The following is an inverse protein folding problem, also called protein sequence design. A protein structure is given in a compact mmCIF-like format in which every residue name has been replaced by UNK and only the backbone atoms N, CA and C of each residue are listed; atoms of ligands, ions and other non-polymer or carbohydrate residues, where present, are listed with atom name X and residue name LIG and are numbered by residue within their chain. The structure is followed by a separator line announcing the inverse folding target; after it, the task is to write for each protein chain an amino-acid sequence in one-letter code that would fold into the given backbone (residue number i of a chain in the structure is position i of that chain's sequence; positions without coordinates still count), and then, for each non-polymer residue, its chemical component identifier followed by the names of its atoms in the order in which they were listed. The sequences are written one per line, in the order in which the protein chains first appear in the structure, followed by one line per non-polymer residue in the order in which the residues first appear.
data_IF_281119357389
#
_entry.id   IF_281119357389
#
_cell.length_a   1.000
_cell.length_b   1.000
_cell.length_c   1.000
_cell.angle_alpha   90.00
_cell.angle_beta   90.00
_cell.angle_gamma   90.00
#
_symmetry.space_group_name_H-M   'P 1'
#
loop_
_entity.id
_entity.type
_entity.pdbx_description
1 polymer ?
#
# COMPACT_ATOMS: atom_id res chain seq x y z
N UNK A 1 -12.83 28.54 -10.46
CA UNK A 1 -11.86 27.98 -9.89
C UNK A 1 -12.34 26.91 -9.07
N UNK A 2 -12.54 25.79 -9.75
CA UNK A 2 -13.03 24.24 -9.09
C UNK A 2 -11.32 23.99 -7.98
N UNK A 3 -12.01 23.32 -6.96
CA UNK A 3 -10.90 23.10 -5.99
C UNK A 3 -11.72 22.36 -5.07
N UNK A 4 -11.56 20.74 -4.74
CA UNK A 4 -11.97 19.61 -4.42
C UNK A 4 -11.13 19.82 -2.69
N UNK A 5 -11.96 19.76 -1.49
CA UNK A 5 -11.38 19.99 0.01
C UNK A 5 -12.09 19.07 0.68
N UNK A 6 -12.05 17.82 0.52
CA UNK A 6 -13.32 16.48 1.00
C UNK A 6 -12.32 15.97 2.07
N UNK A 7 -13.27 14.84 2.64
CA UNK A 7 -11.66 14.16 3.09
C UNK A 7 -12.17 12.71 2.56
N UNK A 8 -10.75 12.18 1.65
CA UNK A 8 -11.08 11.65 0.74
C UNK A 8 -9.61 10.46 0.23
N UNK A 9 -9.73 9.45 -0.07
CA UNK A 9 -8.83 8.55 -0.24
C UNK A 9 -8.78 8.48 -1.48
N UNK A 10 -8.32 8.64 -2.53
CA UNK A 10 -8.24 8.76 -3.90
C UNK A 10 -7.01 7.57 -4.93
N UNK A 11 -6.88 6.92 -5.49
CA UNK A 11 -6.45 5.85 -6.07
C UNK A 11 -6.35 6.32 -7.81
N UNK A 12 -5.58 6.17 -7.96
CA UNK A 12 -5.05 6.76 -9.42
C UNK A 12 -4.65 5.25 -9.92
N UNK A 13 -5.46 4.29 -10.62
CA UNK A 13 -4.98 3.12 -11.55
C UNK A 13 -4.60 3.41 -13.18
N UNK A 14 -3.42 3.81 -13.43
CA UNK A 14 -2.80 3.74 -14.91
C UNK A 14 -2.54 2.49 -16.01
N UNK A 15 -3.08 2.38 -16.42
CA UNK A 15 -2.81 1.17 -17.38
C UNK A 15 -1.68 1.33 -18.41
N UNK A 16 -0.32 0.65 -17.84
CA UNK A 16 0.51 0.53 -18.94
C UNK A 16 1.04 0.24 -19.91
N UNK A 17 0.03 -0.92 -21.09
CA UNK A 17 -0.43 -1.46 -22.06
C UNK A 17 -0.02 -0.61 -22.84
N UNK A 18 0.77 -1.85 -24.09
CA UNK A 18 1.21 -0.79 -25.25
C UNK A 18 0.06 -0.42 -25.97
N UNK A 19 -1.35 -0.84 -25.75
CA UNK A 19 -2.35 0.20 -25.91
C UNK A 19 -2.68 1.43 -26.16
N UNK A 20 -2.03 1.74 -25.31
CA UNK A 20 -1.35 3.55 -25.12
C UNK A 20 -0.03 3.78 -25.67
N UNK A 21 0.36 4.40 -26.67
CA UNK A 21 1.75 4.64 -27.02
C UNK A 21 2.29 5.76 -26.09
N UNK A 22 3.34 5.67 -25.72
CA UNK A 22 4.77 6.51 -25.03
C UNK A 22 3.99 8.03 -24.98
N UNK A 23 3.69 8.77 -25.81
CA UNK A 23 3.18 9.82 -25.69
C UNK A 23 1.25 10.31 -25.56
N UNK A 24 0.53 9.15 -25.89
CA UNK A 24 -0.74 8.79 -25.16
C UNK A 24 -0.82 8.67 -23.34
N UNK A 25 0.20 8.14 -23.22
CA UNK A 25 0.67 7.72 -21.39
C UNK A 25 1.30 8.93 -21.33
N UNK A 26 1.83 9.96 -21.49
CA UNK A 26 1.99 11.32 -21.28
C UNK A 26 1.18 12.01 -21.32
N UNK A 27 0.02 11.93 -21.90
CA UNK A 27 -1.12 12.74 -21.85
C UNK A 27 -2.13 12.27 -20.55
N UNK A 28 -1.96 11.04 -20.71
CA UNK A 28 -2.59 10.26 -19.14
C UNK A 28 -2.12 10.42 -17.58
N UNK A 29 -0.35 10.94 -18.00
CA UNK A 29 0.04 11.28 -16.14
C UNK A 29 -0.30 12.79 -16.80
N UNK A 30 -0.35 13.43 -17.55
CA UNK A 30 -0.64 14.89 -17.11
C UNK A 30 -2.16 14.82 -16.92
N UNK A 31 -3.00 14.13 -17.38
CA UNK A 31 -4.45 14.13 -17.33
C UNK A 31 -4.49 13.61 -15.44
N UNK A 32 -3.62 12.96 -14.91
CA UNK A 32 -4.08 12.53 -13.21
C UNK A 32 -2.78 13.38 -12.49
N UNK A 33 -1.85 14.33 -13.23
CA UNK A 33 -1.83 15.65 -12.38
C UNK A 33 -2.05 16.45 -12.10
N UNK A 34 -2.82 16.85 -13.60
CA UNK A 34 -4.05 17.97 -13.85
C UNK A 34 -5.23 17.94 -12.37
N UNK A 35 -5.73 16.65 -12.46
CA UNK A 35 -6.60 15.90 -11.30
C UNK A 35 -5.85 16.66 -10.07
N UNK A 36 -4.77 16.35 -9.80
CA UNK A 36 -4.13 16.27 -8.56
C UNK A 36 -4.02 18.11 -8.33
N UNK A 37 -4.00 18.92 -9.01
CA UNK A 37 -4.02 20.28 -8.98
C UNK A 37 -5.34 20.68 -8.18
N UNK A 38 -6.43 20.35 -8.56
CA UNK A 38 -7.44 20.81 -7.91
C UNK A 38 -7.99 20.01 -6.69
N UNK A 39 -6.93 19.19 -6.51
CA UNK A 39 -7.65 18.67 -5.18
C UNK A 39 -6.64 18.93 -3.88
N UNK A 40 -7.13 19.33 -2.72
CA UNK A 40 -6.38 19.74 -1.47
C UNK A 40 -6.13 18.50 -0.79
N UNK A 41 -4.50 18.33 -1.32
CA UNK A 41 -3.25 16.82 -1.19
C UNK A 41 -3.47 17.20 0.48
N UNK A 42 -3.38 16.66 1.46
CA UNK A 42 -3.10 16.43 2.64
C UNK A 42 -3.31 15.33 3.50
N UNK A 43 -2.40 14.89 4.23
CA UNK A 43 -2.92 13.71 5.49
C UNK A 43 -4.53 13.84 6.16
N UNK A 44 -4.99 15.04 6.32
CA UNK A 44 -6.21 15.45 7.05
C UNK A 44 -7.08 15.34 5.96
N UNK A 45 -7.07 15.76 4.72
CA UNK A 45 -8.22 15.92 3.57
C UNK A 45 -7.82 15.14 2.82
N UNK A 46 -7.43 15.51 1.46
CA UNK A 46 -7.47 14.28 0.32
C UNK A 46 -6.04 13.52 0.01
N UNK A 47 -5.98 12.41 0.18
CA UNK A 47 -5.40 11.22 -0.21
C UNK A 47 -4.90 10.95 -1.20
N UNK A 48 -3.67 10.48 -1.89
CA UNK A 48 -3.55 10.43 -3.15
C UNK A 48 -2.07 9.00 -3.25
N UNK A 49 -3.23 8.01 -4.09
CA UNK A 49 -2.27 6.76 -4.46
C UNK A 49 -2.18 6.69 -6.14
N UNK A 50 -0.80 6.27 -6.24
CA UNK A 50 -0.65 6.12 -8.07
C UNK A 50 0.01 4.94 -7.90
N UNK A 51 -0.98 3.94 -8.98
CA UNK A 51 -0.34 2.72 -9.50
C UNK A 51 -0.74 2.76 -11.10
N UNK A 52 1.18 2.53 -11.45
CA UNK A 52 0.87 2.01 -12.67
C UNK A 52 0.74 0.05 -13.09
N UNK A 53 -0.17 -0.27 -13.75
CA UNK A 53 -0.76 -1.32 -13.88
C UNK A 53 0.03 -2.30 -15.17
N UNK A 54 0.32 -3.53 -15.20
CA UNK A 54 0.79 -4.28 -16.54
C UNK A 54 0.04 -5.63 -16.12
N UNK A 55 1.22 -6.77 -16.63
CA UNK A 55 0.69 -8.26 -15.65
C UNK A 55 0.80 -7.95 -14.59
N UNK A 56 1.71 -7.22 -13.49
CA UNK A 56 1.41 -6.58 -12.28
C UNK A 56 1.36 -5.30 -12.04
N UNK A 57 1.65 -5.08 -10.51
CA UNK A 57 0.64 -3.74 -10.33
C UNK A 57 2.17 -2.71 -9.30
N UNK A 58 2.80 -1.17 -9.83
CA UNK A 58 3.69 -1.24 -9.58
C UNK A 58 3.57 0.26 -8.61
N UNK A 59 3.46 0.16 -7.86
CA UNK A 59 2.90 1.78 -6.74
C UNK A 59 3.91 2.84 -6.62
N UNK A 60 3.99 3.96 -7.28
CA UNK A 60 4.72 5.00 -7.18
C UNK A 60 4.38 5.99 -5.91
N UNK A 61 2.90 6.33 -5.88
CA UNK A 61 2.62 6.85 -4.54
C UNK A 61 1.57 6.05 -3.52
N UNK A 62 1.82 6.11 -2.19
CA UNK A 62 1.03 5.61 -1.20
C UNK A 62 -0.01 6.72 -0.73
N UNK A 63 -1.41 6.19 -0.22
CA UNK A 63 -2.01 6.83 0.45
C UNK A 63 -1.13 8.07 1.75
N UNK A 64 -0.44 7.05 2.78
CA UNK A 64 0.55 7.52 3.71
C UNK A 64 1.24 8.96 3.18
N UNK A 65 2.28 8.74 2.03
CA UNK A 65 2.88 9.93 1.77
C UNK A 65 3.39 10.84 2.49
N UNK A 66 3.64 11.13 3.33
CA UNK A 66 3.64 12.76 3.75
C UNK A 66 4.73 13.61 2.98
N UNK A 67 4.78 13.83 1.63
CA UNK A 67 5.05 14.97 0.73
C UNK A 67 4.49 16.26 0.32
N UNK A 68 5.04 16.95 0.29
CA UNK A 68 4.27 18.00 -0.62
C UNK A 68 3.62 17.85 -1.94
N UNK A 69 2.76 18.60 -1.72
CA UNK A 69 1.34 18.26 -2.98
C UNK A 69 2.18 18.48 -4.09
N UNK A 70 3.17 19.62 -4.12
CA UNK A 70 4.05 19.70 -5.56
C UNK A 70 5.19 18.49 -5.93
N UNK A 71 5.24 17.82 -4.65
CA UNK A 71 6.28 16.75 -4.87
C UNK A 71 5.56 15.22 -5.03
N UNK A 72 4.55 15.22 -4.98
CA UNK A 72 3.39 14.47 -5.63
C UNK A 72 3.28 14.14 -6.58
N UNK A 73 3.03 15.45 -7.13
CA UNK A 73 2.85 15.70 -8.63
C UNK A 73 3.76 15.63 -9.58
N UNK A 74 4.81 15.74 -8.79
CA UNK A 74 6.71 15.37 -9.85
C UNK A 74 6.72 14.34 -9.49
N UNK A 75 6.30 12.92 -9.07
CA UNK A 75 6.08 11.64 -8.92
C UNK A 75 5.05 11.49 -9.60
N UNK A 76 3.93 11.80 -9.41
CA UNK A 76 2.82 10.91 -10.84
C UNK A 76 3.29 11.55 -12.04
N UNK A 77 4.18 12.48 -12.79
CA UNK A 77 4.66 13.34 -13.54
C UNK A 77 5.45 12.23 -14.10
N UNK A 78 6.33 11.60 -13.59
CA UNK A 78 7.46 10.55 -13.81
C UNK A 78 7.41 9.10 -13.55
N UNK A 79 5.86 9.08 -13.87
CA UNK A 79 5.65 7.41 -13.80
C UNK A 79 6.46 7.00 -15.15
N UNK A 80 7.18 6.10 -14.82
CA UNK A 80 7.40 5.06 -16.40
C UNK A 80 6.37 4.47 -17.08
N UNK A 81 6.80 4.86 -18.43
CA UNK A 81 5.93 3.79 -19.56
C UNK A 81 6.31 2.66 -19.65
N UNK A 82 5.71 1.65 -19.74
CA UNK A 82 5.90 0.32 -19.41
C UNK A 82 6.15 -0.29 -20.94
N UNK A 83 4.75 -0.31 -21.36
CA UNK A 83 4.37 -0.37 -23.05
C UNK A 83 4.08 -2.15 -23.01
N UNK A 84 3.47 -2.61 -21.83
CA UNK A 84 3.22 -4.21 -21.60
C UNK A 84 2.19 -4.85 -23.03
N UNK A 85 2.60 -6.00 -23.48
CA UNK A 85 1.28 -6.80 -23.95
C UNK A 85 -0.01 -6.85 -22.68
N UNK A 86 0.15 -6.74 -21.77
CA UNK A 86 -0.61 -6.85 -21.12
C UNK A 86 -1.19 -6.07 -20.13
N UNK A 87 -2.18 -5.93 -19.47
CA UNK A 87 -2.51 -4.58 -18.40
C UNK A 87 -3.63 -5.09 -17.43
N UNK A 88 -3.36 -5.83 -16.46
CA UNK A 88 -4.36 -6.95 -15.65
C UNK A 88 -5.21 -5.80 -14.84
N UNK A 89 -6.58 -6.05 -15.29
CA UNK A 89 -7.64 -5.15 -14.12
C UNK A 89 -7.92 -5.74 -13.17
N UNK A 90 -7.54 -7.31 -13.25
CA UNK A 90 -8.14 -7.84 -12.15
C UNK A 90 -6.73 -8.05 -11.17
N UNK A 91 -5.87 -8.62 -11.92
CA UNK A 91 -4.53 -8.14 -10.76
C UNK A 91 -4.35 -7.05 -9.58
N UNK A 92 -4.53 -5.43 -10.84
CA UNK A 92 -4.65 -4.41 -9.64
C UNK A 92 -5.52 -4.25 -8.90
N UNK A 93 -6.95 -4.51 -9.13
CA UNK A 93 -8.15 -4.91 -8.05
C UNK A 93 -7.61 -5.47 -7.20
N UNK A 94 -7.18 -6.68 -7.25
CA UNK A 94 -6.68 -7.16 -5.86
C UNK A 94 -5.68 -6.57 -5.12
N UNK A 95 -4.67 -6.23 -6.26
CA UNK A 95 -3.66 -5.62 -5.24
C UNK A 95 -4.44 -4.24 -4.39
N UNK A 96 -5.09 -3.11 -5.27
CA UNK A 96 -5.82 -2.26 -4.30
C UNK A 96 -6.84 -3.04 -3.02
N UNK A 97 -7.85 -3.95 -2.70
CA UNK A 97 -8.20 -4.52 -2.58
C UNK A 97 -6.94 -4.94 -1.01
N UNK A 98 -6.44 -6.03 -1.41
CA UNK A 98 -5.17 -6.09 0.03
C UNK A 98 -4.26 -5.32 0.63
N UNK A 99 -3.30 -4.19 -0.48
CA UNK A 99 -2.79 -3.93 -0.21
C UNK A 99 -2.81 -2.18 0.38
N UNK A 100 -4.24 -1.90 -0.70
CA UNK A 100 -4.11 -0.09 -0.25
C UNK A 100 -4.97 -0.27 0.28
N UNK A 101 -6.09 -1.07 0.60
CA UNK A 101 -7.38 -0.67 1.18
C UNK A 101 -7.60 -2.08 2.15
N UNK A 102 -6.34 -2.59 2.33
CA UNK A 102 -6.41 -4.07 3.13
C UNK A 102 -6.71 -3.85 4.78
N UNK A 103 -6.69 -2.71 5.30
CA UNK A 103 -6.94 -2.00 6.41
C UNK A 103 -7.49 -0.61 6.33
N UNK A 104 -8.81 -0.53 7.15
CA UNK A 104 -9.27 0.64 7.26
C UNK A 104 -9.03 1.44 8.42
N UNK A 105 -8.04 2.30 7.78
CA UNK A 105 -7.82 3.16 8.89
C UNK A 105 -8.70 4.22 8.87
N UNK A 106 -9.09 5.09 7.94
CA UNK A 106 -9.53 6.31 7.57
C UNK A 106 -11.17 5.85 7.60
N UNK A 107 -12.33 5.70 8.85
CA UNK A 107 -13.49 5.04 8.27
C UNK A 107 -14.25 6.21 7.83
N UNK A 108 -13.93 8.04 8.55
CA UNK A 108 -14.50 8.88 8.02
C UNK A 108 -14.13 9.47 6.61
N UNK A 109 -13.51 9.07 6.02
CA UNK A 109 -12.81 9.19 4.69
C UNK A 109 -13.91 8.26 3.68
N UNK A 110 -14.78 9.24 2.16
CA UNK A 110 -14.71 8.15 1.41
C UNK A 110 -12.94 7.70 0.47
N UNK A 111 -13.66 6.60 -0.40
CA UNK A 111 -12.50 5.60 -0.81
C UNK A 111 -12.94 5.69 -2.01
N UNK A 112 -11.88 6.08 -3.16
CA UNK A 112 -12.36 6.16 -4.54
C UNK A 112 -11.34 6.04 -5.68
N UNK A 113 -11.36 4.45 -6.51
CA UNK A 113 -10.42 4.34 -7.36
C UNK A 113 -10.81 4.83 -8.76
N UNK A 114 -10.00 5.97 -9.43
CA UNK A 114 -10.21 5.64 -10.63
C UNK A 114 -9.20 4.93 -11.77
N UNK A 115 -9.72 4.26 -12.21
CA UNK A 115 -9.44 2.94 -13.16
C UNK A 115 -8.68 3.56 -14.51
N UNK A 116 -8.11 3.99 -14.99
CA UNK A 116 -7.78 4.23 -16.64
C UNK A 116 -7.18 3.49 -17.10
N UNK A 117 -8.63 2.67 -17.95
CA UNK A 117 -8.05 1.46 -19.02
C UNK A 117 -8.46 1.78 -20.22
N UNK A 118 -7.30 1.21 -21.56
CA UNK A 118 -7.06 1.60 -22.07
C UNK A 118 -7.09 -0.07 -23.13
N UNK A 119 -7.26 -1.39 -22.17
CA UNK A 119 -6.50 -2.91 -23.00
C UNK A 119 -7.78 -3.66 -22.40
N UNK A 120 -7.71 -4.81 -22.93
CA UNK A 120 -8.52 -5.92 -22.40
C UNK A 120 -7.79 -7.06 -22.11
N UNK A 121 -7.60 -7.26 -20.28
CA UNK A 121 -6.82 -8.48 -19.77
C UNK A 121 -6.98 -9.96 -20.74
N UNK A 122 -6.17 -10.75 -20.60
CA UNK A 122 -7.03 -12.05 -21.01
C UNK A 122 -7.25 -12.50 -20.47
N UNK A 123 -8.40 -13.78 -20.78
CA UNK A 123 -9.84 -14.56 -20.33
C UNK A 123 -9.19 -15.24 -19.05
N UNK A 124 -8.05 -15.63 -19.15
CA UNK A 124 -7.91 -16.39 -17.80
C UNK A 124 -6.77 -16.11 -16.45
N UNK A 125 -6.45 -14.26 -16.74
CA UNK A 125 -6.62 -13.83 -15.36
C UNK A 125 -8.19 -13.22 -15.02
N UNK A 126 -8.99 -13.07 -15.72
CA UNK A 126 -10.87 -12.61 -15.35
C UNK A 126 -10.77 -13.26 -13.88
N UNK A 127 -10.42 -14.44 -14.13
CA UNK A 127 -11.23 -15.25 -12.60
C UNK A 127 -11.59 -14.67 -11.04
N UNK A 128 -10.74 -14.18 -11.28
CA UNK A 128 -10.50 -13.02 -9.85
C UNK A 128 -11.33 -11.42 -9.79
N UNK A 129 -11.55 -11.35 -10.58
CA UNK A 129 -12.02 -9.81 -10.98
C UNK A 129 -13.39 -9.87 -9.98
N UNK A 130 -14.28 -10.13 -10.63
CA UNK A 130 -16.01 -10.54 -9.67
C UNK A 130 -15.19 -10.28 -8.31
N UNK A 131 -14.82 -11.23 -7.55
CA UNK A 131 -14.49 -11.35 -6.27
C UNK A 131 -13.81 -10.21 -5.45
N UNK A 132 -12.75 -9.55 -6.77
CA UNK A 132 -12.00 -8.40 -6.30
C UNK A 132 -13.27 -7.20 -6.52
N UNK A 133 -13.48 -6.99 -6.98
CA UNK A 133 -14.79 -5.86 -7.13
C UNK A 133 -15.99 -5.63 -6.35
N UNK A 134 -16.46 -7.07 -5.49
CA UNK A 134 -17.28 -7.28 -4.33
C UNK A 134 -16.70 -7.03 -3.48
N UNK A 135 -15.35 -7.80 -2.79
CA UNK A 135 -14.08 -7.16 -1.87
C UNK A 135 -14.09 -5.86 -1.71
N UNK A 136 -13.73 -4.83 -2.97
CA UNK A 136 -13.86 -3.44 -2.58
C UNK A 136 -15.18 -2.35 -2.43
N UNK A 137 -16.18 -3.51 -2.67
CA UNK A 137 -17.72 -3.07 -2.96
C UNK A 137 -18.04 -3.49 -1.20
N UNK A 138 -18.33 -4.48 -0.39
CA UNK A 138 -17.88 -4.52 0.67
C UNK A 138 -17.48 -3.43 1.59
N UNK A 139 -16.16 -3.55 1.52
CA UNK A 139 -15.26 -2.14 2.01
C UNK A 139 -15.99 -0.56 1.54
N UNK A 140 -16.76 -0.55 1.24
CA UNK A 140 -17.42 0.93 0.56
C UNK A 140 -16.15 1.89 -0.30
N UNK A 141 -15.56 1.12 -1.00
CA UNK A 141 -14.88 1.53 -2.08
C UNK A 141 -15.82 1.61 -3.36
N UNK A 142 -16.00 3.22 -4.35
CA UNK A 142 -16.22 3.14 -5.11
C UNK A 142 -15.21 3.23 -6.33
N UNK A 143 -15.87 2.41 -7.42
CA UNK A 143 -14.86 2.15 -8.60
C UNK A 143 -15.37 2.84 -9.46
N UNK A 144 -14.63 4.30 -10.23
CA UNK A 144 -14.65 4.76 -11.33
C UNK A 144 -13.86 4.57 -12.50
N UNK A 145 -14.44 3.24 -13.62
CA UNK A 145 -14.02 3.27 -14.99
C UNK A 145 -13.60 4.30 -15.62
N UNK A 146 -12.35 4.70 -15.78
CA UNK A 146 -12.61 5.62 -17.68
C UNK A 146 -11.93 4.38 -18.66
N UNK A 147 -12.78 4.44 -19.24
CA UNK A 147 -12.13 3.57 -20.43
C UNK A 147 -12.09 4.01 -21.67
N UNK A 148 -10.42 4.02 -22.56
CA UNK A 148 -9.74 4.92 -23.04
C UNK A 148 -9.44 4.21 -24.53
N UNK A 149 -10.30 4.73 -25.67
CA UNK A 149 -9.91 4.22 -26.49
C UNK A 149 -10.72 2.70 -27.12
N UNK A 150 -10.80 2.18 -28.03
CA UNK A 150 -11.34 1.54 -28.99
C UNK A 150 -11.31 -0.06 -28.06
N UNK A 151 -9.70 -0.51 -27.78
CA UNK A 151 -9.45 -1.38 -26.89
C UNK A 151 -10.15 -1.32 -25.78
N UNK A 152 -10.13 -0.65 -24.99
CA UNK A 152 -10.71 -0.73 -23.71
C UNK A 152 -11.74 -1.75 -23.69
N UNK A 153 -11.57 -2.71 -22.29
CA UNK A 153 -12.96 -3.43 -22.24
C UNK A 153 -14.12 -3.11 -21.55
N UNK A 154 -14.83 -3.35 -22.35
CA UNK A 154 -16.35 -2.48 -22.38
C UNK A 154 -17.10 -3.01 -21.53
N UNK A 155 -16.64 -4.85 -21.35
CA UNK A 155 -17.76 -5.35 -20.87
C UNK A 155 -17.07 -5.41 -18.92
N UNK A 156 -16.43 -5.60 -18.91
CA UNK A 156 -15.57 -5.31 -17.81
C UNK A 156 -16.01 -4.17 -16.51
N UNK A 157 -15.96 -3.03 -17.75
CA UNK A 157 -16.63 -1.66 -17.39
C UNK A 157 -18.08 -1.73 -17.23
N UNK A 158 -18.71 -1.98 -17.69
CA UNK A 158 -20.09 -2.25 -17.60
C UNK A 158 -20.45 -3.50 -16.38
N UNK A 159 -19.62 -4.37 -15.87
CA UNK A 159 -19.30 -5.47 -15.15
C UNK A 159 -19.61 -4.88 -14.15
N UNK A 160 -18.04 -4.10 -13.58
CA UNK A 160 -18.31 -2.78 -12.27
C UNK A 160 -19.31 -1.76 -12.19
N UNK A 161 -19.64 -1.55 -13.27
CA UNK A 161 -20.94 -0.57 -13.33
C UNK A 161 -22.01 -0.95 -12.36
N UNK A 162 -22.15 -1.88 -13.00
CA UNK A 162 -23.40 -2.90 -11.97
C UNK A 162 -22.89 -3.18 -10.72
N UNK A 163 -21.78 -3.31 -10.31
CA UNK A 163 -21.75 -3.62 -8.94
C UNK A 163 -22.44 -2.75 -8.02
N UNK A 164 -21.89 -1.44 -8.46
CA UNK A 164 -22.83 -0.40 -6.89
C UNK A 164 -23.15 0.48 -7.99
N UNK A 165 -24.63 2.01 -7.35
CA UNK A 165 -25.09 2.93 -8.14
C UNK A 165 -24.57 3.50 -8.29
N UNK A 166 -22.87 4.18 -7.21
CA UNK A 166 -21.93 5.01 -7.03
C UNK A 166 -20.71 4.66 -7.82
N UNK A 167 -21.00 2.97 -8.90
CA UNK A 167 -20.01 3.54 -9.92
C UNK A 167 -20.41 3.49 -10.94
N UNK A 168 -19.64 4.76 -11.20
CA UNK A 168 -20.06 5.52 -12.29
C UNK A 168 -18.73 5.19 -13.90
N UNK A 169 -19.17 4.95 -14.87
CA UNK A 169 -18.11 4.94 -15.96
C UNK A 169 -18.16 6.05 -16.71
N UNK A 170 -17.22 6.42 -17.65
CA UNK A 170 -16.86 7.18 -18.48
C UNK A 170 -15.95 6.59 -19.43
N UNK A 171 -16.41 6.97 -20.78
CA UNK A 171 -16.11 5.79 -21.91
C UNK A 171 -15.72 7.06 -23.41
N UNK A 172 -14.10 7.13 -23.09
CA UNK A 172 -13.75 8.02 -24.30
C UNK A 172 -12.96 7.62 -25.57
N UNK A 173 -13.08 8.24 -26.66
CA UNK A 173 -12.77 7.86 -27.97
C UNK A 173 -11.15 7.60 -27.84
N UNK A 174 -10.38 8.40 -27.21
CA UNK A 174 -8.91 8.45 -27.04
C UNK A 174 -8.72 9.55 -25.81
N UNK A 175 -7.42 9.36 -25.62
CA UNK A 175 -6.51 10.20 -24.28
C UNK A 175 -6.77 11.95 -24.83
N UNK A 176 -7.03 12.71 -26.01
CA UNK A 176 -7.35 13.91 -25.75
C UNK A 176 -8.62 14.18 -25.39
N UNK A 177 -9.96 13.42 -25.41
CA UNK A 177 -10.80 13.79 -24.43
C UNK A 177 -11.18 13.74 -22.93
N UNK A 178 -9.70 13.10 -22.66
CA UNK A 178 -8.97 13.39 -20.85
C UNK A 178 -9.60 14.73 -20.28
N UNK A 179 -9.20 15.60 -20.64
CA UNK A 179 -8.94 16.96 -19.93
C UNK A 179 -10.49 18.00 -20.91
N UNK A 180 -11.44 17.16 -21.32
CA UNK A 180 -12.64 17.79 -21.32
C UNK A 180 -13.40 17.04 -20.47
N UNK A 181 -13.51 16.33 -20.16
CA UNK A 181 -14.35 14.91 -19.10
C UNK A 181 -13.62 15.54 -17.57
N UNK A 182 -12.23 15.63 -17.32
CA UNK A 182 -11.14 15.72 -16.07
C UNK A 182 -12.50 16.77 -15.19
N UNK A 183 -13.23 18.02 -15.22
CA UNK A 183 -14.03 18.69 -14.32
C UNK A 183 -15.51 18.03 -13.83
N UNK A 184 -16.00 17.27 -14.91
CA UNK A 184 -17.48 16.46 -14.22
C UNK A 184 -16.57 15.04 -13.44
N UNK A 185 -15.60 14.51 -13.75
CA UNK A 185 -15.06 13.51 -13.11
C UNK A 185 -14.43 14.13 -11.80
N UNK A 186 -13.95 15.05 -11.59
CA UNK A 186 -13.75 15.50 -10.24
C UNK A 186 -15.05 16.39 -9.34
N UNK A 187 -16.05 16.40 -10.34
CA UNK A 187 -17.05 17.22 -9.22
C UNK A 187 -17.89 15.73 -8.65
N UNK A 188 -17.68 15.11 -9.40
CA UNK A 188 -18.08 13.36 -9.02
C UNK A 188 -17.42 12.86 -8.17
N UNK A 189 -16.29 12.83 -7.75
CA UNK A 189 -15.66 12.36 -7.07
C UNK A 189 -15.46 13.41 -5.67
N UNK A 190 -15.77 14.56 -6.05
CA UNK A 190 -15.57 15.46 -4.67
C UNK A 190 -17.37 15.45 -4.25
N UNK A 191 -18.48 15.00 -4.49
CA UNK A 191 -19.56 14.87 -4.24
C UNK A 191 -19.84 13.52 -3.49
N UNK A 192 -19.42 12.94 -4.04
CA UNK A 192 -19.31 11.17 -3.10
C UNK A 192 -17.88 10.84 -2.14
N UNK A 193 -17.69 12.13 -1.65
CA UNK A 193 -16.65 12.26 -0.35
C UNK A 193 -17.07 13.36 0.52
N UNK A 194 -17.13 13.24 1.76
CA UNK A 194 -17.76 13.94 3.04
C UNK A 194 -17.02 15.44 2.90
N UNK A 195 -17.83 16.31 3.71
CA UNK A 195 -17.08 17.37 3.82
C UNK A 195 -15.88 16.92 5.16
N UNK A 196 -15.18 18.10 5.56
CA UNK A 196 -14.49 18.04 6.75
C UNK A 196 -14.95 18.50 8.06
N UNK A 197 -15.40 18.26 9.31
CA UNK A 197 -15.80 19.15 10.06
C UNK A 197 -15.17 20.34 10.37
N UNK A 198 -16.24 20.96 10.91
CA UNK A 198 -15.74 22.38 10.97
C UNK A 198 -15.12 22.55 12.09
N UNK A 199 -13.89 23.43 11.87
CA UNK A 199 -13.13 23.72 12.86
C UNK A 199 -14.04 23.73 14.22
N UNK A 200 -14.08 23.02 15.51
CA UNK A 200 -14.59 23.35 16.80
C UNK A 200 -14.45 24.98 17.14
N UNK A 201 -15.21 26.19 17.57
CA UNK A 201 -15.07 27.25 17.51
C UNK A 201 -14.37 27.14 19.08
N UNK A 202 -13.02 27.46 20.06
CA UNK A 202 -12.83 27.60 21.12
C UNK A 202 -13.69 27.85 21.63
N UNK A 203 -14.53 27.46 23.03
CA UNK A 203 -15.24 28.32 23.91
C UNK A 203 -14.14 29.51 24.09
N UNK A 204 -14.36 30.54 24.32
CA UNK A 204 -13.87 31.31 25.04
C UNK A 204 -13.31 31.20 26.30
N UNK A 205 -11.98 30.82 26.59
CA UNK A 205 -11.56 30.64 27.89
C UNK A 205 -12.47 31.35 29.24
N UNK A 206 -13.32 31.00 29.85
CA UNK A 206 -13.38 31.77 31.15
C UNK A 206 -12.03 32.27 31.98
N UNK A 207 -11.79 33.55 32.03
CA UNK A 207 -10.53 34.13 33.21
C UNK A 207 -11.13 33.37 34.71
N UNK A 208 -10.19 32.17 34.88
CA UNK A 208 -10.73 31.63 36.43
C UNK A 208 -9.07 32.55 36.98
N UNK A 209 -10.02 33.24 37.78
CA UNK A 209 -8.86 33.93 39.54
C UNK A 209 -7.72 32.89 39.66
N UNK A 210 -7.02 33.78 39.82
CA UNK A 210 -5.67 33.28 40.40
C UNK A 210 -5.87 32.37 42.00
N UNK A 211 -5.70 30.98 41.74
CA UNK A 211 -5.26 30.53 42.93
C UNK A 211 -4.41 29.29 43.05
N UNK A 212 -2.77 29.80 43.59
CA UNK A 212 -1.76 29.43 44.08
C UNK A 212 -2.37 27.95 44.44
N UNK A 213 -1.44 27.04 44.13
CA UNK A 213 -0.35 26.06 44.69
C UNK A 213 0.11 24.70 43.65
N UNK A 214 1.18 24.58 44.25
CA UNK A 214 1.48 23.08 43.63
C UNK A 214 1.89 22.45 42.27
N UNK A 215 3.41 22.04 42.27
CA UNK A 215 4.07 21.20 41.55
C UNK A 215 4.41 20.95 40.20
N UNK A 216 5.40 21.68 39.91
CA UNK A 216 6.53 21.66 38.65
C UNK A 216 6.61 20.25 38.30
N UNK A 217 5.41 19.53 37.86
CA UNK A 217 5.88 18.12 36.99
C UNK A 217 6.54 18.65 35.26
N UNK A 218 7.68 18.37 35.77
CA UNK A 218 8.28 17.99 33.94
C UNK A 218 7.14 17.45 33.09
N UNK A 219 6.66 18.14 32.30
CA UNK A 219 6.05 17.75 31.07
C UNK A 219 6.68 16.73 30.78
N UNK A 220 6.47 15.54 30.32
CA UNK A 220 6.99 14.50 29.46
C UNK A 220 6.54 14.55 28.09
N UNK A 221 7.57 14.59 27.36
CA UNK A 221 7.94 14.63 25.73
C UNK A 221 6.87 13.80 25.38
N UNK A 222 5.71 14.39 24.02
CA UNK A 222 4.58 13.32 23.78
C UNK A 222 5.43 12.43 22.83
N UNK A 223 4.68 11.01 23.85
CA UNK A 223 5.44 10.04 23.89
C UNK A 223 4.83 9.15 22.53
N UNK A 224 5.84 9.00 21.18
CA UNK A 224 5.41 8.59 20.20
C UNK A 224 4.75 7.13 20.67
N UNK A 225 3.29 7.64 19.65
CA UNK A 225 2.83 6.44 19.99
C UNK A 225 3.14 5.10 19.63
N UNK A 226 3.95 4.47 20.20
CA UNK A 226 4.15 2.47 20.30
C UNK A 226 3.97 1.96 19.17
N UNK A 227 4.32 1.28 18.64
CA UNK A 227 3.97 0.57 17.25
C UNK A 227 4.21 -0.79 18.00
N UNK A 228 2.81 -1.45 18.20
CA UNK A 228 2.67 -2.74 18.10
C UNK A 228 2.76 -4.01 17.20
N UNK A 229 3.88 -4.94 17.06
CA UNK A 229 3.93 -4.98 15.57
C UNK A 229 4.60 -7.10 15.79
N UNK A 230 4.03 -7.63 15.00
CA UNK A 230 4.76 -9.14 15.06
C UNK A 230 5.48 -8.86 13.92
N UNK A 231 6.64 -8.85 13.89
CA UNK A 231 7.19 -8.87 12.14
C UNK A 231 8.61 -10.45 12.16
N UNK A 232 8.29 -10.79 11.14
CA UNK A 232 9.45 -11.99 10.76
C UNK A 232 10.39 -11.42 9.37
N UNK A 233 11.76 -11.47 9.81
CA UNK A 233 12.43 -11.78 8.88
C UNK A 233 12.77 -12.66 8.07
N UNK A 234 12.61 -13.27 6.89
CA UNK A 234 13.32 -14.30 6.42
C UNK A 234 14.51 -14.06 5.42
N UNK A 235 15.61 -14.08 5.50
CA UNK A 235 16.93 -14.34 4.89
C UNK A 235 17.15 -15.82 4.23
N UNK A 236 17.36 -15.56 2.50
CA UNK A 236 17.83 -16.12 1.74
C UNK A 236 18.72 -16.72 1.63
N UNK A 237 19.17 -18.13 2.73
CA UNK A 237 20.79 -18.35 3.03
C UNK A 237 21.15 -19.37 1.83
N UNK A 238 20.99 -19.73 0.37
CA UNK A 238 21.19 -20.31 -0.41
C UNK A 238 22.82 -19.96 -0.83
N UNK A 239 23.67 -21.35 -1.70
CA UNK A 239 24.84 -21.18 -2.18
C UNK A 239 24.90 -19.81 -3.13
N UNK A 240 24.05 -20.01 -4.03
CA UNK A 240 24.05 -18.72 -4.76
C UNK A 240 24.03 -17.14 -4.16
N UNK A 241 23.62 -16.97 -3.02
CA UNK A 241 24.07 -15.87 -2.11
C UNK A 241 25.01 -16.00 -1.30
N UNK A 242 25.90 -17.02 -1.09
CA UNK A 242 26.97 -17.54 -0.59
C UNK A 242 26.83 -16.66 0.91
N UNK A 243 28.00 -17.10 1.80
CA UNK A 243 27.72 -16.38 3.11
C UNK A 243 28.66 -15.31 3.78
N UNK A 244 29.28 -14.82 2.82
CA UNK A 244 29.62 -13.31 2.51
C UNK A 244 28.79 -12.46 2.21
N UNK A 245 27.70 -12.65 1.24
CA UNK A 245 26.32 -11.70 1.54
C UNK A 245 25.11 -12.05 2.32
N UNK A 246 24.99 -13.26 2.30
CA UNK A 246 24.55 -13.63 3.58
C UNK A 246 24.45 -12.93 5.19
N UNK A 247 26.09 -12.51 5.46
CA UNK A 247 26.23 -12.06 6.61
C UNK A 247 26.05 -10.51 6.13
N UNK A 248 26.67 -9.67 4.84
CA UNK A 248 25.57 -8.12 4.43
C UNK A 248 24.07 -8.44 4.75
N UNK A 249 23.06 -9.16 4.30
CA UNK A 249 22.14 -9.40 4.85
C UNK A 249 21.58 -9.46 6.28
N UNK A 250 22.25 -10.77 7.03
CA UNK A 250 22.33 -10.50 8.59
C UNK A 250 22.41 -9.06 9.05
N UNK A 251 23.44 -8.33 8.46
CA UNK A 251 23.92 -6.71 9.28
C UNK A 251 22.99 -5.84 8.73
N UNK A 252 22.14 -5.98 7.98
CA UNK A 252 21.25 -4.82 7.08
C UNK A 252 19.95 -5.35 8.56
N UNK A 253 19.61 -6.87 8.46
CA UNK A 253 18.54 -6.77 9.49
C UNK A 253 19.00 -6.64 10.72
N UNK A 254 19.80 -6.28 11.29
CA UNK A 254 20.39 -6.00 12.59
C UNK A 254 20.15 -4.22 12.02
N UNK A 255 20.57 -3.58 11.62
CA UNK A 255 20.30 -2.64 11.90
C UNK A 255 18.61 -2.00 11.38
N UNK A 256 17.88 -2.54 11.03
CA UNK A 256 16.67 -2.17 10.74
C UNK A 256 15.90 -2.63 12.29
N UNK A 257 16.64 -3.69 12.85
CA UNK A 257 15.94 -4.08 14.23
C UNK A 257 16.35 -2.93 15.04
N UNK A 258 17.48 -2.46 15.17
CA UNK A 258 18.20 -1.53 15.89
C UNK A 258 16.91 -0.15 16.10
N UNK A 259 16.70 0.25 14.61
CA UNK A 259 15.78 1.10 15.00
C UNK A 259 14.25 0.83 15.56
N UNK A 260 13.86 -0.02 15.25
CA UNK A 260 12.54 -0.72 15.77
C UNK A 260 12.20 -0.50 17.28
N UNK A 261 11.04 -0.13 17.49
CA UNK A 261 10.77 -0.53 19.51
C UNK A 261 10.32 -1.87 19.81
N UNK A 262 11.28 -2.43 19.67
CA UNK A 262 11.88 -4.47 19.82
C UNK A 262 11.45 -4.49 21.78
N UNK A 263 10.27 -4.99 22.32
CA UNK A 263 10.33 -4.94 23.81
C UNK A 263 8.86 -5.37 23.94
N UNK A 264 9.23 -6.27 25.03
CA UNK A 264 7.83 -7.11 25.62
C UNK A 264 6.15 -6.09 24.85
N UNK A 265 5.98 -5.08 25.21
CA UNK A 265 4.97 -4.38 25.07
C UNK A 265 5.02 -3.65 23.77
N UNK A 266 6.05 -4.03 22.66
CA UNK A 266 6.09 -3.63 21.78
C UNK A 266 6.59 -4.29 20.29
N UNK A 267 7.21 -4.10 19.63
CA UNK A 267 7.53 -5.09 18.54
C UNK A 267 8.06 -6.62 18.75
N UNK A 268 7.48 -7.37 18.40
CA UNK A 268 8.12 -8.97 18.67
C UNK A 268 8.67 -9.30 16.82
N UNK A 269 10.34 -10.14 17.65
CA UNK A 269 11.29 -10.45 16.42
C UNK A 269 10.39 -12.24 16.21
N UNK A 270 10.21 -12.41 15.33
CA UNK A 270 11.24 -13.73 14.30
C UNK A 270 12.35 -13.74 13.42
N UNK A 271 12.99 -14.62 13.03
CA UNK A 271 14.09 -14.82 12.12
C UNK A 271 13.90 -16.31 11.61
N UNK A 272 13.83 -16.38 10.25
CA UNK A 272 14.48 -17.76 9.32
C UNK A 272 15.32 -17.30 8.47
N UNK A 273 15.69 -18.54 8.27
CA UNK A 273 16.49 -18.77 7.40
C UNK A 273 16.02 -19.47 5.87
N UNK A 274 16.50 -19.23 4.43
CA UNK A 274 15.87 -20.48 4.03
C UNK A 274 16.45 -20.95 2.88
N UNK A 275 16.74 -21.83 2.11
CA UNK A 275 17.10 -22.54 1.16
C UNK A 275 16.45 -23.89 0.74
N UNK A 276 17.18 -24.55 0.73
CA UNK A 276 16.36 -25.79 0.81
C UNK A 276 15.28 -25.94 1.68
N UNK A 277 15.62 -26.05 2.75
CA UNK A 277 15.00 -25.94 3.73
C UNK A 277 14.57 -24.78 4.53
N UNK A 278 13.48 -24.59 5.03
CA UNK A 278 13.43 -23.10 6.13
C UNK A 278 14.03 -23.70 7.71
N UNK A 279 14.68 -22.66 8.12
CA UNK A 279 15.69 -22.81 9.92
C UNK A 279 14.59 -22.16 10.13
N UNK A 280 14.12 -22.14 11.50
CA UNK A 280 14.04 -20.97 12.53
C UNK A 280 15.26 -20.92 13.46
N UNK A 281 15.50 -19.37 13.29
CA UNK A 281 16.87 -19.06 14.17
C UNK A 281 16.87 -18.47 14.90
N UNK A 282 15.19 -17.65 15.53
CA UNK A 282 14.62 -16.78 16.36
C UNK A 282 12.79 -16.92 16.45
N UNK A 283 12.62 -16.71 17.25
CA UNK A 283 10.77 -17.16 17.45
C UNK A 283 10.36 -16.10 18.51
N UNK A 284 8.85 -15.53 18.15
CA UNK A 284 8.56 -15.17 19.14
C UNK A 284 8.03 -15.04 20.74
N UNK A 285 8.79 -16.68 20.90
CA UNK A 285 8.33 -17.09 22.13
C UNK A 285 10.08 -16.97 22.88
N UNK A 286 11.02 -16.52 22.41
CA UNK A 286 11.63 -16.09 23.02
C UNK A 286 11.68 -14.76 23.66
N UNK A 287 13.20 -14.26 24.26
CA UNK A 287 13.25 -12.74 25.10
C UNK A 287 12.87 -12.13 23.98
N UNK A 288 12.18 -11.23 24.19
CA UNK A 288 11.82 -10.20 22.76
C UNK A 288 12.32 -8.81 23.53
N UNK A 289 13.79 -8.78 24.05
CA UNK A 289 14.02 -7.16 24.12
C UNK A 289 15.39 -7.18 23.16
N UNK A 290 15.29 -6.32 23.01
CA UNK A 290 16.14 -5.55 22.00
C UNK A 290 17.59 -6.30 22.07
N UNK A 291 18.06 -5.99 23.03
CA UNK A 291 19.05 -6.72 23.43
C UNK A 291 19.51 -7.79 23.15
N UNK A 292 18.78 -8.53 23.30
CA UNK A 292 18.27 -10.32 23.23
C UNK A 292 18.52 -10.78 22.06
N UNK A 293 17.62 -10.11 21.21
CA UNK A 293 17.12 -10.14 20.07
C UNK A 293 18.52 -9.94 18.74
N UNK A 294 19.19 -9.07 18.66
CA UNK A 294 19.83 -8.14 18.33
C UNK A 294 21.36 -9.26 18.80
N UNK A 295 21.25 -9.99 19.81
CA UNK A 295 22.63 -10.82 20.29
C UNK A 295 22.05 -11.94 19.77
N UNK A 296 21.50 -12.38 19.49
CA UNK A 296 21.11 -14.22 18.96
C UNK A 296 21.08 -13.63 17.24
N UNK A 297 20.65 -12.38 16.47
CA UNK A 297 20.84 -12.08 15.07
C UNK A 297 21.89 -11.86 14.67
N UNK A 298 23.37 -11.91 15.74
CA UNK A 298 24.75 -11.65 15.43
C UNK A 298 25.16 -13.16 15.41
N UNK A 299 24.57 -13.37 15.98
CA UNK A 299 25.09 -15.98 16.30
C UNK A 299 24.56 -16.39 15.32
N UNK A 300 23.53 -15.64 14.17
CA UNK A 300 23.16 -16.92 13.10
C UNK A 300 24.05 -17.11 11.91
N UNK A 301 24.12 -18.34 11.78
CA UNK A 301 25.34 -19.08 10.80
C UNK A 301 24.70 -18.94 9.55
N UNK A 302 25.23 -18.99 8.37
CA UNK A 302 24.95 -19.02 7.23
C UNK A 302 25.00 -21.06 6.69
N UNK A 303 23.89 -21.09 6.17
CA UNK A 303 23.24 -22.59 6.54
C UNK A 303 23.83 -23.31 4.90
N UNK A 304 23.56 -22.28 3.96
CA UNK A 304 23.45 -23.12 2.79
C UNK A 304 22.99 -23.90 2.12
N UNK A 305 22.69 -24.19 0.89
CA UNK A 305 21.20 -25.12 0.05
C UNK A 305 21.40 -24.74 -1.13
N UNK A 306 21.10 -25.79 -2.35
CA UNK A 306 21.67 -25.42 -3.37
C UNK A 306 20.00 -25.12 -4.30
N UNK A 307 19.24 -25.05 -3.42
CA UNK A 307 18.08 -24.09 -3.52
C UNK A 307 17.52 -23.21 -3.09
N UNK A 308 16.31 -22.54 -3.86
CA UNK A 308 15.90 -21.00 -3.25
C UNK A 308 14.46 -21.38 -3.41
N UNK A 309 13.97 -22.14 -2.53
CA UNK A 309 12.07 -22.38 -2.21
C UNK A 309 11.38 -21.59 -1.55
N UNK A 310 11.35 -20.40 -2.44
CA UNK A 310 10.45 -19.36 -1.57
C UNK A 310 8.97 -19.73 -1.22
N UNK A 311 8.04 -20.42 -1.93
CA UNK A 311 7.13 -20.90 -1.63
C UNK A 311 6.61 -21.75 -0.47
N UNK A 312 8.14 -22.58 -0.40
CA UNK A 312 8.18 -23.60 0.61
C UNK A 312 8.28 -22.23 2.10
N UNK A 313 9.14 -21.54 1.93
CA UNK A 313 9.30 -20.37 3.19
C UNK A 313 8.61 -19.52 3.37
N UNK A 314 7.09 -19.11 2.37
CA UNK A 314 6.46 -18.29 3.03
C UNK A 314 5.15 -19.15 3.13
N UNK A 315 5.14 -20.48 2.81
CA UNK A 315 4.16 -21.55 3.38
C UNK A 315 4.34 -21.71 4.49
N UNK A 316 5.76 -21.69 5.36
CA UNK A 316 5.59 -22.45 6.53
C UNK A 316 5.55 -21.25 7.46
N UNK A 317 6.33 -19.99 7.12
CA UNK A 317 5.50 -18.59 7.43
C UNK A 317 4.16 -18.58 8.15
N UNK A 318 2.96 -19.13 7.23
CA UNK A 318 1.47 -19.12 6.83
C UNK A 318 1.06 -19.81 7.99
N UNK A 319 1.64 -20.98 8.30
CA UNK A 319 1.08 -22.41 8.45
C UNK A 319 1.97 -22.53 10.21
N UNK A 320 3.07 -21.86 10.11
CA UNK A 320 3.96 -22.25 11.77
C UNK A 320 3.95 -21.23 12.55
N UNK A 321 4.71 -20.11 11.78
CA UNK A 321 5.78 -18.46 12.37
C UNK A 321 4.02 -17.86 12.57
N UNK A 322 3.00 -17.80 12.11
CA UNK A 322 2.14 -17.29 12.89
C UNK A 322 1.18 -17.75 13.68
N UNK A 323 1.45 -19.13 14.29
CA UNK A 323 -0.02 -19.53 15.11
C UNK A 323 0.60 -19.16 15.84
N UNK A 324 -0.39 -19.07 17.53
CA UNK A 324 -0.53 -18.71 18.91
C UNK A 324 0.61 -19.39 19.74
N UNK A 325 0.29 -20.95 19.15
CA UNK A 325 1.35 -21.81 19.71
C UNK A 325 2.94 -21.77 19.73
N UNK A 326 3.64 -20.25 18.65
CA UNK A 326 4.71 -20.28 18.50
C UNK A 326 4.98 -18.57 18.83
N UNK A 327 4.28 -18.10 19.93
CA UNK A 327 4.14 -16.85 20.22
C UNK A 327 3.49 -15.72 20.10
N UNK A 328 2.76 -15.84 18.36
CA UNK A 328 2.33 -15.13 17.61
C UNK A 328 1.25 -14.59 18.42
N UNK A 329 0.89 -12.41 18.26
CA UNK A 329 -0.50 -12.23 19.09
C UNK A 329 -1.48 -12.25 18.01
N UNK A 330 -2.43 -12.65 18.04
CA UNK A 330 -3.93 -12.91 17.43
C UNK A 330 -4.21 -11.31 16.98
N UNK A 331 -4.36 -10.35 18.16
CA UNK A 331 -5.13 -8.92 18.01
C UNK A 331 -3.51 -7.98 17.53
N UNK A 332 -2.57 -8.56 17.52
CA UNK A 332 -1.70 -8.08 16.82
C UNK A 332 -1.09 -7.84 15.00
N UNK A 333 -0.74 -6.91 14.27
CA UNK A 333 -0.54 -6.47 13.11
C UNK A 333 0.94 -7.77 12.81
N UNK A 334 0.68 -9.10 11.65
CA UNK A 334 1.76 -9.41 11.52
C UNK A 334 2.53 -8.76 10.15
N UNK A 335 4.06 -8.98 9.86
CA UNK A 335 4.37 -8.03 8.67
C UNK A 335 5.78 -9.45 8.69
N UNK A 336 6.16 -9.46 7.34
CA UNK A 336 6.92 -10.18 6.82
C UNK A 336 8.21 -9.29 5.98
N UNK A 337 9.71 -9.15 6.42
CA UNK A 337 10.28 -8.48 5.75
C UNK A 337 10.95 -9.96 4.84
N UNK A 338 11.36 -10.13 3.97
CA UNK A 338 11.77 -11.28 3.42
C UNK A 338 12.74 -10.54 2.82
N UNK A 339 14.46 -10.99 2.50
CA UNK A 339 15.59 -10.50 1.67
C UNK A 339 15.87 -11.70 1.00
N UNK A 340 15.70 -11.78 -0.46
CA UNK A 340 15.94 -12.26 -1.55
C UNK A 340 17.28 -12.52 -2.34
N UNK A 341 17.88 -12.95 -3.18
CA UNK A 341 18.51 -12.68 -4.04
C UNK A 341 18.75 -13.16 -4.96
N UNK A 342 17.99 -14.47 -5.14
CA UNK A 342 17.79 -15.20 -6.80
C UNK A 342 16.35 -15.68 -6.70
N UNK A 343 15.67 -15.74 -7.96
CA UNK A 343 14.42 -16.08 -8.07
C UNK A 343 13.96 -17.63 -7.60
N UNK A 344 12.98 -17.75 -7.56
CA UNK A 344 12.41 -18.84 -6.67
C UNK A 344 12.44 -20.08 -7.54
N UNK A 345 12.39 -21.35 -7.19
CA UNK A 345 13.04 -22.86 -7.79
C UNK A 345 11.72 -23.54 -7.73
N UNK A 346 10.56 -22.99 -6.77
CA UNK A 346 9.38 -23.74 -6.46
C UNK A 346 8.65 -23.25 -7.44
#
# INVERSE_FOLDING_TARGET
DFYCSKLLDLVFLLDGSSRLSESDFEVLKAFVVSVMERLHISQKRIRVAVVEYHDGSHAYLELKARKRPSELRRIASLVKYVGSQVASTSEVLKYTLFQIFGKIERPEASRIVLLLTASSEPKHMTRNLVRSVQGLKKKKVILMPVGIGPHANLQQIRLIEKQAPENKAFVLSGVDELEQRRDEIINYLCDHAPEPPAPTQHPQVAQVTVGSRLSEILSPEPKRKSMVLDVVFVLEGSDKVGEANFNRSKEFMAEVIQRMDVGQDGIHVTVLQYSYMVAVEYTFREAQSKGDVLQHVREIQFRGGNQTNTGLALQYLSEHSFAASQGDREQVPNLVYMVTGNPASD
#
